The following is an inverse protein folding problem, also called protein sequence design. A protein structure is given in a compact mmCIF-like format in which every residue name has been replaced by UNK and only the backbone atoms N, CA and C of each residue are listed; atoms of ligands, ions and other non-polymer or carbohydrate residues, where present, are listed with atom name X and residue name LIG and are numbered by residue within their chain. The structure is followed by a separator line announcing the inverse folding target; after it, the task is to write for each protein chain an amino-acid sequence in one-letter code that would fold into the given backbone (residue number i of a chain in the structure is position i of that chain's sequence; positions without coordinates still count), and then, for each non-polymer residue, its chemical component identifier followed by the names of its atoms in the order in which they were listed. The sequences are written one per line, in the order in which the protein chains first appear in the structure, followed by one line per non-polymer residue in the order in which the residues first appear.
data_IF_329927110600
#
_entry.id   IF_329927110600
#
_cell.length_a   1.000
_cell.length_b   1.000
_cell.length_c   1.000
_cell.angle_alpha   90.00
_cell.angle_beta   90.00
_cell.angle_gamma   90.00
#
_symmetry.space_group_name_H-M   'P 1'
#
loop_
_entity.id
_entity.type
_entity.pdbx_description
1 polymer ?
#
# COMPACT_ATOMS: atom_id res chain seq x y z
N UNK A 1 -4.61 -11.50 1.31
CA UNK A 1 -3.54 -10.33 1.60
C UNK A 1 -3.53 -10.50 2.97
N UNK A 2 -2.78 -9.68 3.87
CA UNK A 2 -1.81 -10.27 4.87
C UNK A 2 -2.22 -10.13 5.92
N UNK A 3 -3.58 -10.29 6.34
CA UNK A 3 -4.11 -9.53 7.85
C UNK A 3 -4.08 -10.37 9.04
N UNK A 4 -3.12 -10.96 8.93
CA UNK A 4 -2.25 -11.54 10.10
C UNK A 4 -1.07 -11.37 10.88
N UNK A 5 -0.44 -10.24 9.41
CA UNK A 5 0.98 -9.09 10.14
C UNK A 5 0.32 -7.59 10.02
N UNK A 6 -1.18 -7.26 9.41
CA UNK A 6 -1.34 -5.74 8.89
C UNK A 6 -2.67 -6.01 9.15
N UNK A 7 -3.31 -6.26 10.39
CA UNK A 7 -5.01 -6.54 10.78
C UNK A 7 -5.33 -5.20 10.37
N UNK A 8 -5.34 -4.17 11.19
CA UNK A 8 -5.78 -2.78 11.11
C UNK A 8 -5.54 -2.08 8.86
N UNK A 9 -4.54 -2.25 8.21
CA UNK A 9 -4.24 -1.64 7.21
C UNK A 9 -5.53 -2.62 6.31
N UNK A 10 -5.41 -4.19 6.46
CA UNK A 10 -6.00 -5.49 5.65
C UNK A 10 -7.66 -5.22 6.05
N UNK A 11 -8.20 -4.59 7.43
CA UNK A 11 -9.35 -4.40 7.30
C UNK A 11 -9.78 -2.97 6.44
N UNK A 12 -8.96 -1.75 6.88
CA UNK A 12 -9.12 -0.28 6.33
C UNK A 12 -9.46 -0.88 4.56
N UNK A 13 -8.57 -1.51 4.51
CA UNK A 13 -8.47 -1.78 2.51
C UNK A 13 -9.69 -2.09 2.13
N UNK A 14 -9.70 -3.40 2.93
CA UNK A 14 -11.21 -3.85 2.44
C UNK A 14 -12.65 -3.70 2.70
N UNK A 15 -12.66 -3.05 3.87
CA UNK A 15 -13.61 -1.93 3.81
C UNK A 15 -14.10 -0.58 3.23
N UNK A 16 -12.73 -0.46 2.25
CA UNK A 16 -12.90 0.72 1.13
C UNK A 16 -12.86 0.01 0.16
N UNK A 17 -12.86 -1.02 -0.36
CA UNK A 17 -13.17 -2.17 -1.12
C UNK A 17 -14.44 -2.53 -0.93
N UNK A 18 -15.54 -2.74 -0.06
CA UNK A 18 -17.03 -2.58 0.65
C UNK A 18 -17.30 -1.60 -0.08
N UNK A 19 -16.97 -0.28 0.10
CA UNK A 19 -17.52 0.74 -0.01
C UNK A 19 -17.47 1.49 -1.26
N UNK A 20 -17.06 0.28 -2.23
CA UNK A 20 -16.62 1.03 -3.64
C UNK A 20 -15.29 2.58 -4.07
N UNK A 21 -14.88 2.58 -2.99
CA UNK A 21 -14.10 4.07 -2.79
C UNK A 21 -13.07 4.04 -3.65
N UNK A 22 -12.40 2.97 -4.44
CA UNK A 22 -11.56 2.77 -5.39
C UNK A 22 -11.85 2.69 -6.76
N UNK A 23 -13.22 2.36 -6.92
CA UNK A 23 -14.23 2.00 -8.20
C UNK A 23 -14.00 3.79 -8.79
N UNK A 24 -13.10 3.46 -10.10
CA UNK A 24 -12.96 4.57 -11.17
C UNK A 24 -12.01 5.62 -10.19
N UNK A 25 -11.47 5.02 -9.48
CA UNK A 25 -10.21 5.81 -9.43
C UNK A 25 -8.87 5.25 -10.03
N UNK A 26 -8.44 6.82 -10.44
CA UNK A 26 -7.18 6.32 -11.10
C UNK A 26 -5.33 5.36 -10.59
N UNK A 27 -4.64 5.37 -11.33
CA UNK A 27 -3.06 5.19 -11.30
C UNK A 27 -3.07 6.33 -11.75
N UNK A 28 -3.39 7.58 -10.09
CA UNK A 28 -2.82 9.15 -10.93
C UNK A 28 -1.39 9.14 -10.67
N UNK A 29 -0.19 8.95 -10.39
CA UNK A 29 0.94 8.99 -10.75
C UNK A 29 2.15 7.65 -10.80
N UNK A 30 2.63 7.20 -11.67
CA UNK A 30 3.32 6.08 -12.29
C UNK A 30 5.08 6.85 -11.89
N UNK A 31 5.51 6.15 -11.46
CA UNK A 31 7.12 6.41 -10.87
C UNK A 31 8.32 5.49 -11.64
N UNK A 32 9.08 5.91 -12.45
CA UNK A 32 10.00 5.11 -13.08
C UNK A 32 11.47 5.70 -11.99
N UNK A 33 11.32 4.55 -11.15
CA UNK A 33 12.67 4.70 -10.37
C UNK A 33 13.44 3.64 -9.97
N UNK A 34 14.71 3.65 -10.81
CA UNK A 34 15.99 2.97 -10.84
C UNK A 34 15.56 1.29 -11.32
N UNK A 35 15.09 1.10 -13.17
CA UNK A 35 14.79 -0.18 -12.73
C UNK A 35 13.04 -0.62 -11.97
N UNK A 36 12.62 -0.11 -11.10
CA UNK A 36 11.55 -0.46 -10.43
C UNK A 36 9.98 1.02 -10.60
N UNK A 37 9.17 0.20 -11.41
CA UNK A 37 7.80 1.09 -11.36
C UNK A 37 7.12 1.41 -10.20
N UNK A 38 6.82 2.04 -9.73
CA UNK A 38 5.87 2.34 -8.35
C UNK A 38 4.87 3.26 -9.23
N UNK A 39 3.63 2.31 -9.02
CA UNK A 39 2.25 2.49 -9.48
C UNK A 39 1.26 2.98 -8.18
N UNK A 40 1.16 4.30 -8.31
CA UNK A 40 0.33 4.74 -6.69
C UNK A 40 -1.16 5.00 -7.79
N UNK A 41 -2.29 4.11 -6.94
CA UNK A 41 -3.36 4.26 -6.65
C UNK A 41 -4.35 4.79 -5.76
N UNK A 42 -5.61 4.70 -6.17
CA UNK A 42 -6.70 4.78 -4.77
C UNK A 42 -7.14 6.16 -4.52
N UNK A 43 -7.96 7.11 -3.69
CA UNK A 43 -7.83 8.29 -3.99
C UNK A 43 -7.00 8.81 -2.85
N UNK A 44 -6.68 10.24 -3.73
CA UNK A 44 -5.43 10.95 -3.05
C UNK A 44 -5.83 11.95 -2.27
N UNK A 45 -5.09 11.64 -1.50
CA UNK A 45 -5.87 12.75 0.20
C UNK A 45 -5.78 14.55 -0.68
N UNK A 46 -4.99 14.62 -1.31
CA UNK A 46 -4.88 15.74 -1.90
C UNK A 46 -6.12 16.44 -2.98
N UNK A 47 -6.72 15.47 -3.31
CA UNK A 47 -8.04 15.81 -4.14
C UNK A 47 -9.58 16.08 -3.06
N UNK A 48 -9.31 17.74 -3.82
CA UNK A 48 -10.48 18.53 -3.20
C UNK A 48 -11.59 18.25 -2.98
N UNK A 49 -12.16 17.99 -4.19
CA UNK A 49 -13.42 17.11 -4.53
C UNK A 49 -13.85 16.17 -3.68
N UNK A 50 -12.76 14.94 -3.49
CA UNK A 50 -13.01 14.27 -2.52
C UNK A 50 -13.18 14.56 -1.02
N UNK A 51 -12.36 15.30 -0.72
CA UNK A 51 -11.89 16.12 0.70
C UNK A 51 -13.56 16.50 1.19
N UNK A 52 -14.65 17.53 -0.04
CA UNK A 52 -15.11 18.32 0.46
C UNK A 52 -16.74 17.08 0.39
N UNK A 53 -16.66 16.22 -0.18
CA UNK A 53 -17.95 15.09 -0.04
C UNK A 53 -17.67 14.08 0.74
N UNK A 54 -16.32 14.26 1.15
CA UNK A 54 -16.02 12.92 2.84
C UNK A 54 -15.87 12.93 3.74
N UNK A 55 -16.23 13.17 4.90
CA UNK A 55 -15.77 13.56 5.78
C UNK A 55 -14.39 13.23 6.28
N UNK A 56 -13.63 13.95 6.48
CA UNK A 56 -12.40 13.68 6.41
C UNK A 56 -11.69 12.26 6.55
N UNK A 57 -10.47 12.59 5.93
CA UNK A 57 -9.50 10.79 5.49
C UNK A 57 -8.92 10.62 6.68
N UNK A 58 -9.20 9.84 7.76
CA UNK A 58 -8.39 9.52 8.33
C UNK A 58 -7.09 8.16 8.06
N UNK A 59 -6.41 9.02 8.82
CA UNK A 59 -4.81 8.16 8.44
C UNK A 59 -5.19 7.24 9.17
N UNK A 60 -4.02 6.21 8.73
CA UNK A 60 -3.90 4.73 9.91
C UNK A 60 -2.81 4.37 10.28
N UNK A 61 -2.71 3.98 11.49
CA UNK A 61 -0.66 4.17 11.75
C UNK A 61 -0.04 3.47 11.12
N UNK A 62 1.08 3.68 10.72
CA UNK A 62 1.77 2.60 10.14
C UNK A 62 1.72 1.26 10.57
N UNK A 63 2.07 0.52 10.00
CA UNK A 63 1.78 -1.44 10.95
C UNK A 63 3.16 -1.83 10.19
N UNK A 64 3.57 -2.62 10.82
CA UNK A 64 5.32 -3.33 10.24
C UNK A 64 5.28 -4.78 11.19
N UNK A 65 5.09 -5.73 10.60
CA UNK A 65 5.29 -6.99 11.24
C UNK A 65 6.92 -7.48 11.13
N UNK A 66 7.34 -7.74 12.96
CA UNK A 66 8.67 -8.61 12.13
C UNK A 66 8.07 -10.18 13.04
N UNK A 67 9.29 -11.06 12.58
CA UNK A 67 9.02 -12.53 12.87
C UNK A 67 9.44 -12.83 14.23
N UNK A 68 10.17 -11.95 14.70
CA UNK A 68 10.48 -12.15 16.24
C UNK A 68 9.37 -11.18 17.32
N UNK A 69 8.43 -10.65 16.76
CA UNK A 69 7.18 -10.38 17.50
C UNK A 69 5.83 -11.01 17.23
N UNK A 70 4.99 -11.02 18.34
CA UNK A 70 3.40 -11.87 18.24
C UNK A 70 2.67 -10.82 17.57
N UNK A 71 2.62 -9.72 17.98
CA UNK A 71 2.01 -8.02 17.45
C UNK A 71 2.66 -7.65 16.30
N UNK A 72 2.03 -6.62 15.37
CA UNK A 72 2.57 -6.10 14.58
C UNK A 72 2.95 -4.97 15.46
N UNK A 73 4.30 -3.84 14.95
CA UNK A 73 4.50 -2.72 15.30
C UNK A 73 3.91 -1.49 14.77
N UNK A 74 3.30 -0.66 15.55
CA UNK A 74 2.11 0.48 15.37
C UNK A 74 3.25 1.75 15.57
N UNK A 75 3.18 2.74 14.46
CA UNK A 75 3.60 4.31 14.52
C UNK A 75 5.32 4.24 13.99
N UNK A 76 5.71 3.44 13.92
CA UNK A 76 6.87 3.26 14.16
C UNK A 76 7.88 2.55 12.94
N UNK A 77 8.54 3.22 12.19
CA UNK A 77 10.06 2.74 11.21
C UNK A 77 10.53 1.44 11.48
N UNK A 78 10.93 0.95 10.58
CA UNK A 78 11.90 -0.21 11.07
C UNK A 78 13.21 0.37 10.57
N UNK A 79 14.43 1.29 11.28
CA UNK A 79 15.55 1.72 10.63
C UNK A 79 16.90 1.09 10.45
N UNK A 80 16.92 0.14 11.28
CA UNK A 80 17.71 -1.20 11.55
C UNK A 80 17.80 -1.90 10.43
N UNK A 81 19.29 -1.84 9.62
CA UNK A 81 19.11 -2.95 8.50
C UNK A 81 19.27 -4.36 9.06
N UNK A 82 19.80 -4.00 10.76
CA UNK A 82 19.68 -5.69 11.11
C UNK A 82 18.57 -6.42 11.13
N UNK A 83 17.54 -5.40 11.49
CA UNK A 83 16.23 -5.93 11.51
C UNK A 83 15.27 -6.43 10.39
N UNK A 84 15.62 -5.63 9.26
CA UNK A 84 15.26 -6.16 7.93
C UNK A 84 14.86 -7.44 8.06
N UNK A 85 15.96 -8.36 7.99
CA UNK A 85 15.98 -9.92 7.92
C UNK A 85 14.80 -10.64 8.54
N UNK A 86 14.14 -9.94 9.70
CA UNK A 86 13.16 -9.88 10.75
C UNK A 86 11.59 -9.61 10.22
N UNK A 87 11.47 -9.01 8.83
CA UNK A 87 10.62 -8.43 8.24
C UNK A 87 9.70 -9.74 7.83
N UNK A 88 8.58 -9.58 8.35
CA UNK A 88 7.24 -10.62 7.59
C UNK A 88 6.97 -10.65 6.52
N UNK A 89 6.87 -9.00 6.18
CA UNK A 89 6.45 -9.12 4.90
C UNK A 89 7.23 -8.09 3.77
N UNK A 90 8.27 -8.90 3.11
CA UNK A 90 9.77 -7.89 2.39
C UNK A 90 8.71 -7.81 0.64
N UNK A 91 9.43 -6.92 0.81
CA UNK A 91 9.18 -6.01 -0.51
C UNK A 91 9.47 -6.72 -1.61
N UNK A 92 8.82 -7.11 -2.99
CA UNK A 92 9.34 -7.79 -3.83
C UNK A 92 8.10 -7.46 -4.99
N UNK A 93 8.26 -8.15 -6.45
CA UNK A 93 7.43 -7.70 -7.78
C UNK A 93 5.72 -8.03 -7.19
N UNK A 94 4.98 -7.24 -7.17
CA UNK A 94 4.09 -6.87 -7.11
C UNK A 94 3.72 -6.70 -5.76
N UNK A 95 4.06 -6.28 -4.55
CA UNK A 95 4.16 -5.60 -3.24
C UNK A 95 2.82 -4.87 -3.31
N UNK A 96 1.97 -4.58 -2.65
CA UNK A 96 0.74 -3.60 -2.44
C UNK A 96 1.05 -2.88 -0.84
N UNK A 97 1.66 -1.36 -1.16
CA UNK A 97 1.83 -0.91 0.14
C UNK A 97 1.09 0.41 0.20
N UNK A 98 0.20 0.47 1.69
CA UNK A 98 0.22 1.96 2.00
C UNK A 98 0.80 3.07 1.53
N UNK A 99 0.72 4.28 1.05
CA UNK A 99 1.30 5.30 0.48
C UNK A 99 1.54 5.92 2.22
N UNK A 100 2.36 6.37 2.28
CA UNK A 100 3.27 7.19 3.79
C UNK A 100 2.57 8.54 3.64
N UNK A 101 2.15 9.20 4.79
CA UNK A 101 1.72 10.09 5.44
C UNK A 101 2.86 11.13 6.03
N UNK A 102 3.10 10.13 7.06
CA UNK A 102 4.29 10.68 8.20
C UNK A 102 4.96 9.53 7.79
N UNK A 103 6.08 10.07 9.09
CA UNK A 103 7.03 8.73 10.01
C UNK A 103 6.07 7.63 10.52
N UNK A 104 4.97 8.32 11.32
CA UNK A 104 4.10 7.23 12.03
C UNK A 104 2.73 6.56 11.34
N UNK A 105 2.43 7.40 10.52
CA UNK A 105 1.29 7.45 9.65
C UNK A 105 1.26 6.99 8.12
N UNK A 106 0.35 6.04 7.61
CA UNK A 106 -0.30 5.88 6.24
C UNK A 106 -1.38 6.25 6.15
N UNK A 107 -1.70 6.99 4.72
CA UNK A 107 -2.77 6.59 4.10
C UNK A 107 -4.16 6.01 4.53
N UNK A 108 -5.28 6.45 4.30
CA UNK A 108 -6.25 5.01 4.25
C UNK A 108 -6.96 4.37 2.92
N UNK A 109 -6.07 5.42 2.07
CA UNK A 109 -7.31 5.59 0.88
C UNK A 109 -6.18 5.48 -0.06
N UNK A 110 -4.75 5.95 -0.10
CA UNK A 110 -3.65 5.28 -1.06
C UNK A 110 -2.79 4.27 -0.66
N UNK A 111 -2.82 3.54 -2.00
CA UNK A 111 -1.51 2.60 -1.91
C UNK A 111 -0.98 2.86 -3.32
N UNK A 112 0.46 2.06 -3.39
CA UNK A 112 1.22 2.04 -4.25
C UNK A 112 1.35 0.26 -4.69
N UNK A 113 1.90 0.35 -5.84
CA UNK A 113 2.22 -1.48 -6.09
C UNK A 113 3.53 -1.65 -6.59
N UNK A 114 4.78 -2.04 -6.47
CA UNK A 114 5.78 -1.82 -6.80
C UNK A 114 6.11 -2.57 -8.27
N UNK A 115 6.61 -2.89 -9.05
CA UNK A 115 6.69 -3.82 -10.01
C UNK A 115 8.16 -4.55 -9.56
N UNK A 116 9.24 -4.43 -9.12
CA UNK A 116 10.26 -5.17 -8.68
C UNK A 116 10.77 -4.94 -7.34
N UNK A 117 11.64 -5.64 -6.51
CA UNK A 117 11.92 -5.77 -5.21
C UNK A 117 12.14 -4.33 -5.08
N UNK A 118 12.18 -3.46 -3.73
CA UNK A 118 12.48 -2.32 -4.02
C UNK A 118 13.42 -2.27 -2.49
N UNK A 119 14.14 -2.70 -2.15
CA UNK A 119 14.75 -2.73 -0.59
C UNK A 119 14.84 -1.16 -0.24
N UNK A 120 15.14 -0.40 -0.72
CA UNK A 120 15.35 0.60 -0.45
C UNK A 120 13.83 1.30 0.47
N UNK A 121 12.97 0.70 0.52
CA UNK A 121 11.08 1.05 0.76
C UNK A 121 11.47 -0.49 2.21
N UNK A 122 11.75 -0.80 2.45
CA UNK A 122 11.86 -2.15 3.67
C UNK A 122 11.83 -1.43 4.86
N UNK A 123 10.72 -1.59 6.12
CA UNK A 123 10.46 -1.61 7.20
C UNK A 123 10.02 0.16 7.34
N UNK A 124 9.57 0.88 5.92
CA UNK A 124 9.15 2.04 5.74
C UNK A 124 7.79 2.14 5.73
N UNK A 125 7.19 1.29 5.44
CA UNK A 125 6.06 1.17 5.18
C UNK A 125 5.14 -0.09 4.80
N UNK A 126 3.77 0.13 5.20
CA UNK A 126 2.75 -1.20 5.80
C UNK A 126 2.70 -1.77 4.25
N UNK A 127 3.49 -3.13 4.36
CA UNK A 127 3.77 -4.12 3.17
C UNK A 127 1.88 -4.92 3.35
N UNK A 128 0.77 -4.94 3.13
CA UNK A 128 -0.18 -5.22 3.11
C UNK A 128 -0.55 -6.90 2.20
N UNK A 129 0.24 -6.61 1.25
CA UNK A 129 -0.72 -7.36 0.01
C UNK A 129 0.08 -7.81 -1.17
N UNK A 130 0.06 -8.60 -1.75
CA UNK A 130 0.67 -8.73 -3.14
C UNK A 130 -0.28 -9.33 -3.90
N UNK A 131 0.05 -8.53 -5.73
CA UNK A 131 -0.34 -9.04 -6.45
C UNK A 131 -0.26 -10.38 -7.22
N UNK A 132 -1.23 -11.14 -7.41
CA UNK A 132 -0.78 -12.67 -7.58
C UNK A 132 -1.18 -13.11 -9.28
N UNK A 133 -2.29 -12.54 -9.62
CA UNK A 133 -2.15 -12.09 -11.38
C UNK A 133 -2.40 -11.28 -11.95
N UNK A 134 -1.81 -10.74 -13.33
CA UNK A 134 -1.67 -10.05 -13.97
C UNK A 134 -0.57 -8.74 -14.03
N UNK A 135 1.08 -9.83 -14.01
CA UNK A 135 2.13 -9.08 -13.73
C UNK A 135 2.42 -8.65 -14.98
N UNK A 136 2.38 -8.64 -16.18
CA UNK A 136 2.87 -8.01 -17.37
C UNK A 136 1.74 -6.74 -17.69
N UNK A 137 0.50 -7.00 -17.12
CA UNK A 137 -0.42 -5.98 -16.78
C UNK A 137 0.07 -4.60 -15.90
N UNK A 138 0.89 -4.64 -15.09
CA UNK A 138 1.23 -3.78 -14.08
C UNK A 138 2.21 -3.51 -15.13
N UNK A 139 3.30 -3.81 -15.85
CA UNK A 139 4.28 -3.23 -16.42
C UNK A 139 3.91 -1.92 -17.69
N UNK A 140 2.44 -2.29 -17.92
CA UNK A 140 1.95 -1.42 -18.99
C UNK A 140 1.20 0.06 -18.30
N UNK A 141 0.66 -0.45 -17.09
CA UNK A 141 -0.21 0.57 -16.13
C UNK A 141 0.48 1.67 -16.13
N UNK A 142 -0.41 3.38 -16.69
CA UNK A 142 -0.03 4.73 -16.94
C UNK A 142 -1.13 5.16 -16.29
N UNK A 143 -1.05 6.43 -15.84
CA UNK A 143 -1.70 7.57 -15.13
C UNK A 143 -3.33 7.94 -15.87
N UNK A 144 -3.27 7.14 -17.15
CA UNK A 144 -4.48 7.49 -17.73
C UNK A 144 -5.87 6.27 -17.24
N UNK A 145 -5.37 5.05 -16.76
CA UNK A 145 -5.70 3.72 -16.56
C UNK A 145 -6.64 3.86 -14.85
N UNK A 146 -7.31 3.16 -15.06
CA UNK A 146 -8.13 3.52 -13.71
C UNK A 146 -8.88 1.89 -13.30
N UNK A 147 -9.08 2.20 -11.70
CA UNK A 147 -9.54 0.75 -11.14
C UNK A 147 -11.03 0.50 -11.73
N UNK A 148 -11.57 -0.62 -12.41
CA UNK A 148 -13.09 -1.14 -12.66
C UNK A 148 -13.49 -2.05 -11.62
N UNK A 149 -12.25 -3.11 -10.60
CA UNK A 149 -12.83 -3.72 -9.76
C UNK A 149 -11.74 -4.39 -9.16
N UNK A 150 -11.99 -4.59 -7.92
CA UNK A 150 -10.30 -5.34 -6.82
C UNK A 150 -11.24 -6.38 -6.30
N UNK A 151 -10.49 -7.72 -6.81
CA UNK A 151 -10.66 -8.82 -5.92
C UNK A 151 -9.39 -9.15 -5.22
N UNK A 152 -10.10 -10.18 -4.15
CA UNK A 152 -8.47 -10.27 -3.01
C UNK A 152 -9.47 -11.31 -2.30
N UNK A 153 -7.46 -11.89 -2.16
CA UNK A 153 -7.87 -13.54 -1.44
C UNK A 153 -7.12 -13.05 -0.17
N UNK A 154 -7.34 -13.74 1.11
CA UNK A 154 -6.61 -14.04 2.11
C UNK A 154 -5.65 -14.88 2.22
#
# INVERSE_FOLDING_TARGET
MFGSSNPLTVSNFKKNISNNIYINSKFYKVIDYSNTKIIRGGINHENEEYILNNKAIKNIPLEIQLTTKQEPIYNKEISDPLEFKFLKNTLQKGSILMVKISKTKSSSTEFFISTQKAVVLEGRYSVFGKVINGFDILENIDNRDYIVNIDFKD
#
